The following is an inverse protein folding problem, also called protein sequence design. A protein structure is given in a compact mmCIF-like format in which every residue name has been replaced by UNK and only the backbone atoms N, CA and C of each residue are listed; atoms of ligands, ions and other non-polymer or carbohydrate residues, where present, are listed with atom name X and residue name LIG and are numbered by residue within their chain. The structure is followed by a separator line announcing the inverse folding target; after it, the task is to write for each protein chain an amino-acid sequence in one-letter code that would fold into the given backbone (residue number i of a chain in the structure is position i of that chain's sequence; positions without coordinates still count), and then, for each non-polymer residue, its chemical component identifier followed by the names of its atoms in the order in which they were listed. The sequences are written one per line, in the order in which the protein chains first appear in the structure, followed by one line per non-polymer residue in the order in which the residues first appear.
data_IF_365540669974
#
_entry.id   IF_365540669974
#
_cell.length_a   1.000
_cell.length_b   1.000
_cell.length_c   1.000
_cell.angle_alpha   90.00
_cell.angle_beta   90.00
_cell.angle_gamma   90.00
#
_symmetry.space_group_name_H-M   'P 1'
#
loop_
_entity.id
_entity.type
_entity.pdbx_description
1 polymer ?
#
# COMPACT_ATOMS: atom_id res chain seq x y z
N UNK A 1 1.05 -16.86 6.16
CA UNK A 1 0.14 -16.01 5.65
C UNK A 1 0.16 -14.52 5.05
N UNK A 2 -0.13 -14.76 3.45
CA UNK A 2 0.28 -13.41 2.38
C UNK A 2 -0.99 -13.11 2.05
N UNK A 3 -0.74 -11.16 2.22
CA UNK A 3 -1.90 -10.91 1.25
C UNK A 3 -1.48 -9.66 0.43
N UNK A 4 -1.80 -9.41 -0.49
CA UNK A 4 -1.75 -8.42 -1.27
C UNK A 4 -2.83 -7.02 -2.14
N UNK A 5 -2.96 -6.11 -1.49
CA UNK A 5 -4.50 -5.08 -1.80
C UNK A 5 -3.80 -3.84 -2.50
N UNK A 6 -4.88 -3.40 -2.84
CA UNK A 6 -4.97 -1.60 -2.79
C UNK A 6 -4.84 -0.80 -1.58
N UNK A 7 -4.09 -0.47 -1.14
CA UNK A 7 -4.16 0.27 -0.16
C UNK A 7 -4.74 1.86 -0.01
N UNK A 8 -5.59 2.12 0.83
CA UNK A 8 -6.39 3.32 1.09
C UNK A 8 -5.02 4.23 2.12
N UNK A 9 -5.08 3.82 2.86
CA UNK A 9 -4.32 4.34 4.30
C UNK A 9 -3.50 3.48 4.60
N UNK A 10 -2.56 3.95 5.70
CA UNK A 10 -1.74 3.07 6.52
C UNK A 10 -1.67 4.07 8.34
N UNK A 11 -1.37 3.52 9.09
CA UNK A 11 -1.24 4.03 10.54
C UNK A 11 0.06 3.37 11.42
N UNK A 12 1.10 3.79 11.70
CA UNK A 12 2.01 3.76 12.74
C UNK A 12 1.11 3.62 13.88
N UNK A 13 0.87 2.34 14.80
CA UNK A 13 -0.31 2.03 16.02
C UNK A 13 0.95 1.78 17.21
N UNK A 14 0.75 3.12 18.39
CA UNK A 14 1.38 2.59 19.61
C UNK A 14 0.76 1.93 20.65
N UNK A 15 0.85 0.91 20.66
CA UNK A 15 -0.08 0.02 21.49
C UNK A 15 0.16 0.09 23.23
N UNK A 16 0.46 1.28 23.86
CA UNK A 16 0.30 1.98 25.21
C UNK A 16 -0.34 1.01 26.23
N UNK A 17 -1.32 0.84 25.82
CA UNK A 17 -2.49 -0.02 26.41
C UNK A 17 -2.65 -1.88 26.25
N UNK A 18 -1.52 -2.38 25.42
CA UNK A 18 -1.08 -3.61 25.14
C UNK A 18 -2.18 -4.53 25.09
N UNK A 19 -3.05 -3.72 24.08
CA UNK A 19 -4.22 -4.77 23.24
C UNK A 19 -3.36 -5.67 22.49
N UNK A 20 -4.60 -6.61 22.26
CA UNK A 20 -4.18 -7.51 21.10
C UNK A 20 -4.75 -7.09 19.90
N UNK A 21 -4.01 -7.72 18.63
CA UNK A 21 -4.65 -7.29 17.03
C UNK A 21 -6.01 -7.28 17.21
N UNK A 22 -6.87 -8.35 17.63
CA UNK A 22 -8.10 -8.52 17.19
C UNK A 22 -8.57 -6.97 18.03
N UNK A 23 -8.63 -6.48 19.29
CA UNK A 23 -9.03 -5.69 19.93
C UNK A 23 -8.64 -4.57 19.34
N UNK A 24 -7.34 -3.94 18.60
CA UNK A 24 -7.02 -2.72 18.00
C UNK A 24 -8.09 -2.74 16.49
N UNK A 25 -8.11 -4.12 16.04
CA UNK A 25 -8.76 -4.04 14.77
C UNK A 25 -10.11 -4.03 15.09
N UNK A 26 -10.73 -3.86 16.51
CA UNK A 26 -12.52 -3.84 16.46
C UNK A 26 -12.76 -2.61 16.95
N UNK A 27 -11.36 -1.85 17.09
CA UNK A 27 -11.04 -0.23 17.64
C UNK A 27 -11.28 0.84 16.26
N UNK A 28 -10.23 0.21 15.56
CA UNK A 28 -9.91 1.02 14.68
C UNK A 28 -10.78 0.83 13.04
N UNK A 29 -11.11 -0.47 12.95
CA UNK A 29 -12.20 -0.82 11.53
C UNK A 29 -10.99 -0.78 10.80
N UNK A 30 -9.65 -1.16 10.51
CA UNK A 30 -8.97 -1.69 10.04
C UNK A 30 -8.87 -2.72 9.11
N UNK A 31 -8.57 -3.21 7.83
CA UNK A 31 -8.81 -4.32 7.12
C UNK A 31 -7.98 -5.27 7.67
N UNK A 32 -6.54 -5.03 7.64
CA UNK A 32 -5.08 -5.21 7.92
C UNK A 32 -4.58 -5.09 9.31
N UNK A 33 -3.59 -5.83 9.86
CA UNK A 33 -3.24 -5.26 10.91
C UNK A 33 -1.87 -6.37 11.20
N UNK A 34 -0.64 -5.71 11.71
CA UNK A 34 0.65 -6.60 11.38
C UNK A 34 1.74 -6.00 12.78
N UNK A 35 1.85 -7.15 13.17
CA UNK A 35 2.99 -6.50 14.52
C UNK A 35 4.01 -5.51 13.98
N UNK A 36 4.66 -4.51 14.77
CA UNK A 36 5.83 -3.57 14.09
C UNK A 36 6.53 -3.82 14.40
N UNK A 37 7.92 -3.46 14.36
CA UNK A 37 9.27 -3.24 15.09
C UNK A 37 10.10 -3.88 16.09
N UNK A 38 11.13 -4.40 16.37
CA UNK A 38 11.82 -4.71 17.68
C UNK A 38 11.82 -3.72 18.73
N UNK A 39 11.46 -4.28 19.56
CA UNK A 39 11.16 -3.71 21.06
C UNK A 39 12.15 -4.33 22.57
N UNK A 40 12.20 -3.54 23.28
CA UNK A 40 12.82 -3.88 24.25
C UNK A 40 11.91 -4.59 25.55
N UNK A 41 12.74 -5.15 26.52
CA UNK A 41 11.89 -5.63 27.99
C UNK A 41 11.08 -5.00 28.64
N UNK A 42 11.49 -3.15 28.45
CA UNK A 42 10.87 -2.09 29.20
C UNK A 42 9.36 -2.35 28.22
N UNK A 43 9.06 -2.45 26.97
CA UNK A 43 7.59 -2.43 26.18
C UNK A 43 7.76 -1.09 25.35
N UNK A 44 9.47 -0.80 25.04
CA UNK A 44 9.15 0.38 24.36
C UNK A 44 9.96 0.08 22.62
N UNK A 45 9.60 0.77 21.70
CA UNK A 45 10.26 0.34 20.50
C UNK A 45 11.77 0.54 20.09
N UNK A 46 12.16 -0.06 19.40
CA UNK A 46 13.63 -0.35 19.26
C UNK A 46 13.65 0.17 17.92
N UNK A 47 14.40 0.87 17.22
CA UNK A 47 14.48 2.06 15.86
C UNK A 47 13.79 3.36 15.99
N UNK A 48 13.93 3.55 15.26
CA UNK A 48 12.90 5.38 15.04
C UNK A 48 11.42 4.69 14.83
N UNK A 49 10.92 5.46 16.01
CA UNK A 49 9.66 5.31 15.72
C UNK A 49 8.79 6.72 16.24
N UNK A 50 8.21 7.34 14.87
CA UNK A 50 7.51 8.51 15.11
C UNK A 50 5.72 8.13 14.64
N UNK A 51 4.89 8.92 15.45
CA UNK A 51 3.57 8.84 15.21
C UNK A 51 3.37 10.18 15.04
N UNK A 52 2.63 10.67 14.12
CA UNK A 52 1.99 11.96 13.69
C UNK A 52 2.50 13.21 13.72
N UNK A 53 4.40 13.39 13.52
CA UNK A 53 5.05 14.17 13.61
C UNK A 53 6.09 13.90 14.82
N UNK A 54 5.15 13.43 16.39
CA UNK A 54 5.63 12.97 17.69
C UNK A 54 7.18 11.50 17.19
N UNK A 55 7.90 11.75 17.69
CA UNK A 55 9.17 11.32 18.10
C UNK A 55 8.75 10.46 19.46
N UNK A 56 9.12 9.20 19.31
CA UNK A 56 8.58 7.91 20.13
C UNK A 56 9.63 7.39 20.51
N UNK A 57 10.29 7.19 19.91
CA UNK A 57 11.79 6.48 19.78
C UNK A 57 13.10 7.01 18.85
N UNK A 58 14.20 6.81 19.17
CA UNK A 58 15.26 7.14 18.47
C UNK A 58 16.18 6.60 18.85
N UNK A 59 16.42 5.58 17.66
CA UNK A 59 17.46 4.27 17.68
C UNK A 59 18.16 4.59 16.63
N UNK A 60 19.34 4.48 16.21
CA UNK A 60 19.69 4.56 14.69
C UNK A 60 19.99 2.93 14.12
N UNK A 61 19.61 1.93 14.95
CA UNK A 61 19.73 1.27 14.12
C UNK A 61 19.34 0.29 13.10
N UNK A 62 18.53 0.93 12.34
CA UNK A 62 17.61 0.79 11.03
C UNK A 62 17.18 2.20 10.45
N UNK A 63 18.16 3.01 9.38
CA UNK A 63 17.95 4.56 8.40
C UNK A 63 16.31 3.93 7.99
N UNK A 64 16.13 2.39 7.20
CA UNK A 64 15.10 1.92 6.69
C UNK A 64 13.81 1.75 7.59
N UNK A 65 12.42 2.72 6.79
CA UNK A 65 11.07 2.07 7.27
C UNK A 65 9.94 1.88 6.44
N UNK A 66 8.88 2.12 7.10
CA UNK A 66 7.56 2.39 6.52
C UNK A 66 7.87 4.08 7.08
N UNK A 67 7.22 4.75 5.93
CA UNK A 67 6.88 6.48 6.21
C UNK A 67 5.91 6.34 6.03
N UNK A 68 4.80 7.25 6.20
CA UNK A 68 3.41 7.42 6.07
C UNK A 68 3.34 9.06 5.95
N UNK A 69 2.53 9.63 5.05
CA UNK A 69 2.79 11.04 4.38
C UNK A 69 1.62 11.61 5.42
N UNK A 70 1.17 12.99 5.45
CA UNK A 70 -0.08 13.20 5.38
C UNK A 70 -1.37 12.53 5.14
N UNK A 71 -1.50 12.19 3.29
CA UNK A 71 -2.04 11.52 2.60
C UNK A 71 -2.24 9.89 3.32
N UNK A 72 -1.63 9.25 4.37
CA UNK A 72 -1.92 8.13 4.80
C UNK A 72 -0.96 7.27 4.01
N UNK A 73 -0.70 7.46 2.93
CA UNK A 73 0.38 6.35 1.81
C UNK A 73 1.62 6.03 2.62
N UNK A 74 1.49 4.83 2.85
CA UNK A 74 2.56 3.81 3.30
C UNK A 74 3.82 3.88 1.59
N UNK A 75 4.96 4.05 2.03
CA UNK A 75 6.33 4.01 1.49
C UNK A 75 7.04 3.14 1.94
N UNK A 76 8.69 2.39 1.45
CA UNK A 76 9.82 2.18 1.98
C UNK A 76 10.37 3.63 1.53
N UNK A 77 10.89 4.63 2.67
CA UNK A 77 11.65 5.37 2.61
C UNK A 77 12.78 5.79 4.11
N UNK A 78 13.93 6.43 3.97
CA UNK A 78 14.31 7.20 4.87
C UNK A 78 14.28 8.00 5.60
N UNK A 79 12.69 8.80 4.81
CA UNK A 79 12.21 10.11 5.96
C UNK A 79 11.14 10.03 6.64
N UNK A 80 11.37 10.55 7.65
CA UNK A 80 10.96 10.23 9.05
C UNK A 80 9.59 11.32 8.85
N UNK A 81 9.62 11.85 8.32
CA UNK A 81 7.98 13.39 8.52
C UNK A 81 7.37 12.47 8.77
N UNK A 82 5.61 12.77 9.05
CA UNK A 82 4.53 12.31 9.00
C UNK A 82 4.62 10.99 10.21
N UNK A 83 4.37 9.66 10.19
CA UNK A 83 4.79 8.36 10.54
C UNK A 83 5.70 7.67 10.21
N UNK A 84 6.45 7.26 10.87
CA UNK A 84 7.61 6.41 10.77
C UNK A 84 7.78 4.90 11.12
N UNK A 85 8.24 3.95 10.68
CA UNK A 85 8.36 2.88 11.40
C UNK A 85 9.43 2.05 11.11
N UNK A 86 10.73 1.87 11.78
CA UNK A 86 12.31 1.26 11.57
C UNK A 86 11.37 -0.02 11.16
N UNK A 87 12.45 -0.68 10.24
CA UNK A 87 12.78 -1.72 9.39
C UNK A 87 13.69 -2.53 9.15
N UNK A 88 14.16 -3.55 8.46
CA UNK A 88 15.14 -4.42 8.51
C UNK A 88 14.97 -4.13 6.85
N UNK A 89 15.62 -3.71 5.63
CA UNK A 89 15.27 -4.15 4.09
C UNK A 89 16.02 -4.95 3.53
N UNK A 90 15.46 -5.47 3.20
CA UNK A 90 15.17 -6.99 2.41
C UNK A 90 14.63 -6.96 0.86
N UNK A 91 14.19 -5.96 0.24
CA UNK A 91 13.93 -5.33 -1.40
C UNK A 91 14.42 -4.39 -1.58
N UNK A 92 14.95 -3.25 -2.66
CA UNK A 92 14.87 -2.06 -3.41
C UNK A 92 14.79 -2.67 -4.71
N UNK A 93 13.76 -1.94 -5.28
CA UNK A 93 13.78 -1.79 -6.71
C UNK A 93 13.99 -3.26 -7.52
N UNK A 94 13.45 -4.09 -7.01
CA UNK A 94 13.74 -6.11 -7.08
C UNK A 94 15.11 -5.42 -6.76
N UNK A 95 15.96 -5.55 -5.95
CA UNK A 95 17.02 -6.08 -5.96
C UNK A 95 17.13 -6.54 -4.24
N UNK A 96 17.95 -7.63 -3.63
CA UNK A 96 18.36 -8.01 -2.65
C UNK A 96 18.83 -6.95 -1.89
N UNK A 97 18.96 -6.28 -0.90
CA UNK A 97 19.84 -5.55 0.11
C UNK A 97 20.00 -6.55 1.28
N UNK A 98 21.72 -6.60 1.13
CA UNK A 98 22.46 -7.08 2.41
C UNK A 98 22.85 -6.30 3.90
N UNK A 99 22.25 -6.25 4.84
CA UNK A 99 22.99 -5.23 5.94
C UNK A 99 23.30 -6.96 6.83
N UNK A 100 24.31 -6.17 7.55
CA UNK A 100 24.56 -6.99 8.95
C UNK A 100 23.67 -7.22 10.05
N UNK A 101 23.56 -8.00 10.62
CA UNK A 101 22.35 -8.03 11.83
C UNK A 101 22.78 -8.51 12.77
N UNK A 102 22.25 -8.30 13.98
CA UNK A 102 22.50 -9.11 14.90
C UNK A 102 22.20 -10.62 15.06
N UNK A 103 23.17 -11.65 15.30
CA UNK A 103 22.51 -12.93 15.98
C UNK A 103 21.07 -13.69 15.75
N UNK A 104 20.55 -12.88 16.75
CA UNK A 104 19.22 -12.81 16.91
C UNK A 104 18.08 -12.44 16.32
N UNK A 105 18.60 -11.47 15.35
CA UNK A 105 17.59 -10.77 14.38
C UNK A 105 17.94 -11.65 13.00
N UNK A 106 18.88 -12.00 12.74
CA UNK A 106 19.56 -13.45 11.96
C UNK A 106 19.33 -14.52 11.64
N UNK A 107 19.10 -14.72 12.76
CA UNK A 107 18.91 -16.59 12.94
C UNK A 107 17.38 -16.65 11.99
N UNK A 108 17.27 -18.11 11.97
CA UNK A 108 16.01 -18.82 10.54
C UNK A 108 14.74 -18.22 12.25
N UNK A 109 13.31 -18.13 11.97
CA UNK A 109 12.76 -17.82 12.45
C UNK A 109 11.16 -17.44 12.11
N UNK A 110 10.17 -16.82 12.89
CA UNK A 110 8.74 -16.63 12.24
C UNK A 110 9.13 -15.18 11.47
N UNK A 111 8.43 -15.01 10.28
CA UNK A 111 8.71 -13.48 9.63
C UNK A 111 7.66 -12.97 9.60
N UNK A 112 7.59 -11.46 9.82
CA UNK A 112 6.81 -10.81 9.61
C UNK A 112 7.43 -9.58 8.05
N UNK A 113 7.08 -9.28 7.63
CA UNK A 113 7.48 -8.19 6.04
C UNK A 113 5.97 -7.31 5.39
N UNK A 114 6.74 -6.14 5.14
CA UNK A 114 5.85 -5.50 4.48
C UNK A 114 6.77 -5.16 3.26
N UNK A 115 5.98 -4.83 2.19
CA UNK A 115 6.36 -5.36 0.34
C UNK A 115 5.79 -3.85 -0.27
N UNK A 116 6.30 -3.54 -1.14
CA UNK A 116 5.39 -3.02 -2.40
C UNK A 116 5.38 -3.52 -3.66
N UNK A 117 4.71 -3.96 -4.44
CA UNK A 117 4.51 -4.34 -5.96
C UNK A 117 4.52 -3.05 -6.84
N UNK A 118 5.69 -3.37 -7.98
CA UNK A 118 5.45 -2.07 -9.01
C UNK A 118 4.24 -1.48 -8.95
N UNK A 119 3.23 -1.72 -9.17
CA UNK A 119 2.01 -1.30 -9.20
C UNK A 119 1.29 -0.38 -7.94
N UNK A 120 2.07 -0.71 -7.22
CA UNK A 120 1.82 0.04 -6.00
C UNK A 120 1.01 -0.57 -4.92
N UNK A 121 0.89 -1.67 -5.13
CA UNK A 121 -0.07 -2.52 -4.17
C UNK A 121 1.10 -2.69 -2.97
N UNK A 122 0.14 -3.02 -1.64
CA UNK A 122 0.95 -3.46 -0.61
C UNK A 122 0.67 -4.95 -0.43
N UNK A 123 1.50 -5.66 -0.07
CA UNK A 123 2.02 -6.76 0.15
C UNK A 123 2.69 -7.37 1.95
N UNK A 124 1.63 -7.85 2.14
CA UNK A 124 1.75 -8.41 3.87
C UNK A 124 2.66 -9.51 4.01
N UNK A 125 3.37 -10.12 4.35
CA UNK A 125 3.84 -11.33 4.48
C UNK A 125 3.90 -11.89 6.34
N UNK A 126 2.89 -12.41 6.87
CA UNK A 126 3.46 -12.76 8.24
C UNK A 126 3.01 -14.24 8.28
N UNK A 127 4.21 -14.97 8.91
CA UNK A 127 3.84 -16.87 8.81
C UNK A 127 5.31 -17.03 10.22
N UNK A 128 4.46 -17.94 10.80
CA UNK A 128 4.99 -18.45 11.89
C UNK A 128 6.26 -19.72 11.36
N UNK A 129 6.25 -19.91 9.86
CA UNK A 129 7.54 -20.98 8.90
C UNK A 129 8.43 -20.37 9.74
N UNK A 130 9.32 -21.39 9.67
CA UNK A 130 10.98 -20.78 10.27
C UNK A 130 11.89 -20.30 9.12
N UNK A 131 12.65 -19.09 8.46
CA UNK A 131 12.26 -18.50 7.31
C UNK A 131 13.86 -17.98 7.54
N UNK A 132 14.79 -18.24 6.84
CA UNK A 132 16.17 -17.36 6.81
C UNK A 132 15.65 -15.84 6.34
N UNK A 133 16.60 -15.18 6.23
CA UNK A 133 16.16 -14.03 5.52
C UNK A 133 16.00 -13.70 4.17
N UNK A 134 17.30 -14.63 3.61
CA UNK A 134 17.30 -14.86 2.29
C UNK A 134 16.28 -15.73 1.77
N UNK A 135 15.83 -16.92 2.55
CA UNK A 135 14.31 -17.20 2.03
C UNK A 135 13.49 -16.83 1.87
N UNK A 136 12.94 -15.55 2.79
CA UNK A 136 11.84 -14.10 2.92
C UNK A 136 12.12 -13.54 1.73
N UNK A 137 13.21 -13.00 1.16
CA UNK A 137 13.85 -11.90 0.39
C UNK A 137 13.20 -12.74 -1.39
N UNK A 138 13.77 -14.15 -1.39
CA UNK A 138 13.14 -15.13 -2.27
C UNK A 138 11.77 -15.64 -2.34
N UNK A 139 11.03 -15.76 -1.60
CA UNK A 139 9.66 -15.41 -1.88
C UNK A 139 8.84 -14.33 -1.99
N UNK A 140 9.25 -13.11 -1.29
CA UNK A 140 8.52 -11.87 -1.24
C UNK A 140 9.20 -11.51 -3.14
N UNK A 141 10.21 -11.61 -3.78
CA UNK A 141 10.40 -11.66 -5.15
C UNK A 141 9.97 -12.14 -5.94
N UNK A 142 9.63 -13.62 -5.56
CA UNK A 142 8.45 -14.84 -6.23
C UNK A 142 7.10 -14.30 -6.28
N UNK A 143 7.02 -13.43 -5.40
CA UNK A 143 5.13 -12.73 -5.28
C UNK A 143 5.21 -10.91 -6.33
N UNK A 144 6.38 -10.90 -6.94
CA UNK A 144 6.43 -9.52 -7.82
C UNK A 144 6.86 -8.02 -6.94
N UNK A 145 7.43 -8.34 -5.20
CA UNK A 145 7.44 -7.17 -4.46
C UNK A 145 8.54 -6.56 -4.92
N UNK A 146 8.91 -5.32 -4.88
CA UNK A 146 9.99 -4.99 -5.49
C UNK A 146 10.71 -3.94 -4.85
N UNK A 147 10.38 -3.71 -3.39
CA UNK A 147 10.42 -2.66 -2.08
C UNK A 147 9.85 -3.59 -0.92
N UNK A 148 10.75 -3.62 0.03
CA UNK A 148 10.53 -4.58 0.83
C UNK A 148 11.15 -4.57 2.43
N UNK A 149 10.71 -4.63 3.56
CA UNK A 149 11.13 -4.31 4.56
C UNK A 149 10.78 -5.62 5.70
N UNK A 150 11.26 -5.92 6.64
CA UNK A 150 11.19 -6.92 7.51
C UNK A 150 11.04 -6.53 8.90
N UNK A 151 9.88 -6.89 9.52
CA UNK A 151 8.97 -6.39 10.82
C UNK A 151 9.94 -6.86 12.19
N UNK A 152 9.57 -6.99 13.49
CA UNK A 152 9.73 -8.03 14.63
C UNK A 152 9.61 -9.88 14.05
N UNK A 153 10.30 -10.35 14.26
CA UNK A 153 9.47 -11.60 14.03
C UNK A 153 9.60 -12.90 15.30
N UNK A 154 9.89 -14.28 15.27
CA UNK A 154 9.92 -15.26 15.94
C UNK A 154 8.14 -14.48 16.70
N UNK A 155 8.48 -15.10 18.06
CA UNK A 155 7.45 -14.74 19.03
C UNK A 155 6.73 -13.75 18.97
N UNK A 156 7.13 -12.57 18.24
CA UNK A 156 6.36 -11.48 18.03
C UNK A 156 5.37 -11.24 16.88
N UNK A 157 5.55 -12.33 15.56
CA UNK A 157 4.83 -12.70 14.40
C UNK A 157 3.41 -12.65 14.93
N UNK A 158 2.73 -11.87 13.91
CA UNK A 158 1.50 -11.84 14.37
C UNK A 158 0.44 -10.73 13.43
N UNK A 159 -0.92 -11.11 13.07
CA UNK A 159 -1.08 -10.21 12.16
C UNK A 159 -2.73 -10.75 11.88
N UNK A 160 -3.35 -9.73 11.38
CA UNK A 160 -4.74 -10.14 11.31
C UNK A 160 -5.26 -9.79 9.92
N UNK A 161 -6.30 -10.32 9.20
CA UNK A 161 -6.02 -9.88 7.74
C UNK A 161 -7.93 -10.30 7.22
N UNK A 162 -8.26 -9.76 6.21
CA UNK A 162 -9.36 -10.51 5.33
C UNK A 162 -9.14 -12.00 5.46
N UNK A 163 -8.53 -12.99 5.11
CA UNK A 163 -9.24 -14.27 4.98
C UNK A 163 -8.39 -14.78 6.11
N UNK A 164 -7.84 -14.53 7.17
CA UNK A 164 -7.41 -15.35 8.50
C UNK A 164 -6.60 -14.44 9.22
N UNK A 165 -6.10 -15.24 10.30
CA UNK A 165 -5.53 -14.28 11.03
C UNK A 165 -3.89 -15.68 11.73
N UNK A 166 -2.63 -14.72 12.35
CA UNK A 166 -1.54 -15.50 12.74
C UNK A 166 -1.48 -14.79 14.11
N UNK A 167 -1.40 -15.41 15.31
CA UNK A 167 -1.76 -15.19 16.72
C UNK A 167 -0.58 -15.38 17.12
N UNK A 168 -0.14 -14.62 17.82
CA UNK A 168 0.69 -14.81 19.11
C UNK A 168 0.64 -14.37 20.68
N UNK A 169 0.53 -15.06 21.90
CA UNK A 169 0.66 -14.48 23.24
C UNK A 169 1.05 -12.88 23.62
N UNK A 170 2.34 -12.83 22.65
CA UNK A 170 3.09 -11.96 22.63
C UNK A 170 2.42 -10.53 22.45
N UNK A 171 2.50 -9.49 23.77
CA UNK A 171 2.00 -8.14 23.33
C UNK A 171 3.32 -7.20 22.76
N UNK A 172 2.73 -6.35 21.85
CA UNK A 172 4.19 -5.99 20.94
C UNK A 172 3.47 -3.86 21.15
N UNK A 173 4.63 -2.85 21.44
CA UNK A 173 4.41 -2.11 21.53
C UNK A 173 3.79 -1.07 20.18
N UNK A 174 4.42 -1.75 19.32
CA UNK A 174 3.88 -1.15 17.54
C UNK A 174 3.17 -1.93 16.77
N UNK A 175 2.42 -1.87 15.92
CA UNK A 175 1.68 -2.81 15.28
C UNK A 175 1.17 -1.42 13.72
N UNK A 176 1.86 -2.11 12.51
CA UNK A 176 1.52 -1.52 11.63
C UNK A 176 -0.22 -1.58 11.09
N UNK A 177 -1.23 -0.54 11.09
CA UNK A 177 -2.32 -1.07 10.13
C UNK A 177 -2.33 -0.46 9.38
N UNK A 178 -3.47 -1.18 8.22
CA UNK A 178 -4.02 -0.42 6.90
C UNK A 178 -5.26 -1.16 6.71
N UNK A 179 -5.98 -0.11 6.03
CA UNK A 179 -7.13 -0.25 5.21
C UNK A 179 -7.10 -0.38 3.90
N UNK A 180 -7.36 -1.65 3.52
CA UNK A 180 -7.41 -1.63 2.04
C UNK A 180 -8.95 -0.77 1.04
N UNK A 181 -8.46 -0.45 0.24
CA UNK A 181 -9.41 0.34 -0.67
C UNK A 181 -10.38 -0.40 -0.83
N UNK A 182 -11.36 0.37 -0.71
CA UNK A 182 -12.82 -0.95 -1.56
C UNK A 182 -12.51 -0.09 -2.93
N UNK A 183 -12.95 -1.50 -3.47
CA UNK A 183 -13.36 -1.21 -5.17
C UNK A 183 -14.65 -0.63 -4.95
N UNK A 184 -14.58 0.82 -5.73
CA UNK A 184 -15.54 1.31 -5.61
C UNK A 184 -16.89 0.23 -6.31
N UNK A 185 -17.85 0.07 -5.84
CA UNK A 185 -19.24 -0.76 -6.47
C UNK A 185 -19.03 0.33 -7.73
N UNK A 186 -18.40 -0.01 -8.47
CA UNK A 186 -18.33 1.19 -9.84
C UNK A 186 -20.06 1.27 -9.96
N UNK A 187 -20.29 2.36 -9.51
CA UNK A 187 -21.31 3.79 -10.12
C UNK A 187 -20.74 3.42 -11.76
N UNK A 188 -21.02 2.93 -12.69
CA UNK A 188 -20.30 2.91 -14.19
C UNK A 188 -20.22 4.08 -14.12
N UNK A 189 -18.28 4.40 -14.24
CA UNK A 189 -17.92 5.73 -14.73
C UNK A 189 -18.80 6.33 -15.94
N UNK A 190 -18.98 7.11 -16.30
CA UNK A 190 -19.20 7.42 -17.58
C UNK A 190 -18.35 7.45 -18.32
N UNK A 191 -18.72 6.20 -19.35
CA UNK A 191 -17.53 5.47 -20.29
C UNK A 191 -17.06 6.59 -20.37
N UNK A 192 -15.58 6.98 -20.04
CA UNK A 192 -14.88 7.95 -20.94
C UNK A 192 -15.44 8.10 -22.28
N UNK A 193 -15.96 9.40 -21.89
CA UNK A 193 -16.41 10.57 -22.99
C UNK A 193 -15.22 10.36 -23.99
N UNK A 194 -15.49 9.57 -25.13
CA UNK A 194 -14.70 9.61 -25.87
C UNK A 194 -14.60 11.14 -26.60
N UNK A 195 -13.08 11.96 -26.57
CA UNK A 195 -13.19 12.99 -26.20
C UNK A 195 -13.70 13.54 -28.00
N UNK A 196 -14.85 14.43 -27.10
CA UNK A 196 -16.00 14.99 -28.63
C UNK A 196 -15.19 15.24 -29.53
N UNK A 197 -15.91 14.42 -30.78
CA UNK A 197 -15.22 14.45 -31.85
C UNK A 197 -14.84 15.81 -32.02
N UNK A 198 -13.83 16.66 -32.82
CA UNK A 198 -13.64 18.21 -33.07
C UNK A 198 -14.49 18.58 -33.72
N UNK A 199 -14.70 17.59 -35.01
CA UNK A 199 -15.87 17.82 -35.87
C UNK A 199 -17.10 17.78 -35.11
N UNK A 200 -17.71 17.22 -34.56
CA UNK A 200 -18.74 17.25 -33.71
C UNK A 200 -18.94 18.70 -32.74
N UNK A 201 -18.30 19.07 -32.04
CA UNK A 201 -17.96 19.95 -31.16
C UNK A 201 -18.14 21.05 -32.41
N UNK A 202 -17.93 21.18 -33.10
CA UNK A 202 -17.76 22.56 -34.30
C UNK A 202 -19.15 22.55 -34.19
N UNK A 203 -19.61 21.33 -35.12
CA UNK A 203 -20.58 21.60 -35.96
C UNK A 203 -21.96 22.13 -34.60
N UNK A 204 -22.23 21.44 -33.44
CA UNK A 204 -22.52 21.88 -32.28
C UNK A 204 -22.11 23.62 -32.25
N UNK A 205 -21.34 23.98 -32.29
CA UNK A 205 -21.11 25.47 -32.29
C UNK A 205 -21.12 26.33 -33.07
N UNK A 206 -21.52 25.72 -34.68
CA UNK A 206 -22.02 26.69 -35.72
C UNK A 206 -23.53 26.51 -36.04
N UNK A 207 -24.47 25.55 -34.98
CA UNK A 207 -26.07 25.31 -34.79
C UNK A 207 -26.08 24.13 -35.80
N UNK A 208 -25.04 23.61 -36.31
CA UNK A 208 -25.57 22.78 -37.58
C UNK A 208 -26.13 21.22 -36.67
N UNK A 209 -26.25 21.14 -35.74
CA UNK A 209 -26.47 19.89 -34.73
C UNK A 209 -26.50 20.30 -33.32
N UNK A 210 -28.09 19.24 -32.57
CA UNK A 210 -28.32 19.59 -31.58
C UNK A 210 -27.99 18.10 -30.65
N UNK A 211 -27.78 18.10 -29.26
CA UNK A 211 -27.31 16.91 -28.60
C UNK A 211 -28.23 15.51 -29.04
N UNK A 212 -29.72 16.02 -29.57
CA UNK A 212 -30.34 14.74 -30.01
C UNK A 212 -30.29 14.30 -30.92
N UNK A 213 -29.51 15.14 -32.17
CA UNK A 213 -29.28 14.46 -33.61
C UNK A 213 -28.05 13.81 -33.23
N UNK A 214 -27.08 14.29 -32.42
CA UNK A 214 -25.48 13.74 -32.47
C UNK A 214 -25.11 12.84 -32.52
N UNK A 215 -26.29 11.66 -31.69
CA UNK A 215 -26.38 9.99 -31.64
C UNK A 215 -26.84 9.43 -32.74
N UNK A 216 -27.05 10.26 -34.33
CA UNK A 216 -27.40 9.51 -35.30
C UNK A 216 -26.06 9.37 -35.54
N UNK A 217 -25.52 8.22 -36.58
CA UNK A 217 -24.73 7.94 -37.69
C UNK A 217 -24.76 8.92 -38.66
N UNK A 218 -24.03 9.91 -39.09
CA UNK A 218 -23.80 10.48 -40.48
C UNK A 218 -22.87 9.38 -41.23
N UNK A 219 -24.09 8.99 -42.32
CA UNK A 219 -23.87 8.50 -43.37
C UNK A 219 -22.30 9.12 -43.75
N UNK A 220 -21.64 8.19 -44.51
CA UNK A 220 -20.16 9.19 -45.44
C UNK A 220 -20.30 10.23 -46.68
N UNK A 221 -22.01 9.91 -46.95
CA UNK A 221 -22.23 10.51 -48.02
C UNK A 221 -23.24 11.88 -47.74
N UNK A 222 -23.40 11.83 -46.07
CA UNK A 222 -23.93 13.04 -45.58
C UNK A 222 -22.78 14.34 -44.78
N UNK A 223 -21.75 13.49 -44.46
CA UNK A 223 -20.46 14.48 -43.99
C UNK A 223 -20.11 15.02 -45.48
N UNK A 224 -20.13 14.34 -46.79
CA UNK A 224 -19.54 14.59 -47.94
C UNK A 224 -20.42 16.20 -48.54
N UNK A 225 -21.95 15.92 -48.05
CA UNK A 225 -23.07 16.88 -48.90
C UNK A 225 -22.96 18.47 -47.93
N UNK A 226 -22.39 18.09 -46.49
CA UNK A 226 -22.36 19.14 -45.46
C UNK A 226 -20.89 19.82 -45.76
N UNK A 227 -19.59 19.00 -45.98
CA UNK A 227 -18.12 19.26 -46.51
C UNK A 227 -18.54 20.20 -47.75
N UNK A 228 -19.23 19.99 -48.93
CA UNK A 228 -19.40 20.31 -50.07
C UNK A 228 -20.30 21.91 -50.16
N UNK A 229 -20.66 21.44 -49.25
CA UNK A 229 -21.64 23.17 -49.08
C UNK A 229 -20.94 24.37 -48.19
N UNK A 230 -19.78 23.88 -47.35
CA UNK A 230 -19.02 24.89 -46.48
C UNK A 230 -18.03 24.98 -47.73
N UNK A 231 -17.63 24.40 -48.86
CA UNK A 231 -16.56 24.61 -49.39
C UNK A 231 -17.02 25.68 -50.50
N UNK A 232 -18.08 25.68 -50.69
CA UNK A 232 -19.17 26.40 -51.71
C UNK A 232 -19.71 27.85 -51.36
N UNK A 233 -19.62 28.11 -50.29
CA UNK A 233 -20.17 29.50 -49.80
C UNK A 233 -18.57 30.41 -49.17
#
# INVERSE_FOLDING_TARGET
MVDTFDCARAQVYHNTGKLTPAQIKAKTGCSHIVNGYLFNNKFQPVGWTVIDGKVISRDAYQDWGVSIGSDGTPKMLTDRGGSFLSGVPLLKAGAKLHRELTPDVARSAARTAVGWLANGKVCLWCDKASLTREQLQNKLLGLGVVDALMLDGGGSTQGIFPKGKVTSSRKVPTLLLFWERKAETANPSPAPTKPEDPALAWGKAKGLMTDSNAAETLTRAELVRVLYKLMEG
#
